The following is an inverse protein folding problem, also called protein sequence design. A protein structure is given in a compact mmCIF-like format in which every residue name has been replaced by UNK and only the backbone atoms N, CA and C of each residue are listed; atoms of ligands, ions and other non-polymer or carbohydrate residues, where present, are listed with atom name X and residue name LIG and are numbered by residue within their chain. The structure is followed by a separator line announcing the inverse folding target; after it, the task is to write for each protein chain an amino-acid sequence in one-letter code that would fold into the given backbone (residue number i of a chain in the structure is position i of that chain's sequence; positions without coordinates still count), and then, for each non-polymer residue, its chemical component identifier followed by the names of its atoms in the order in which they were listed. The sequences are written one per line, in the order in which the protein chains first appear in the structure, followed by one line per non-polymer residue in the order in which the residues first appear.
data_IF_631967036320
#
_entry.id   IF_631967036320
#
_cell.length_a   1.000
_cell.length_b   1.000
_cell.length_c   1.000
_cell.angle_alpha   90.00
_cell.angle_beta   90.00
_cell.angle_gamma   90.00
#
_symmetry.space_group_name_H-M   'P 1'
#
loop_
_entity.id
_entity.type
_entity.pdbx_description
1 polymer ?
#
# COMPACT_ATOMS: atom_id res chain seq x y z
N UNK A 1 0.55 24.59 2.21
CA UNK A 1 -0.49 25.20 1.85
C UNK A 1 0.18 26.66 1.36
N UNK A 2 -0.06 27.37 0.36
CA UNK A 2 0.45 28.19 -0.19
C UNK A 2 -0.49 29.71 -0.72
N UNK A 3 -2.26 28.95 -1.04
CA UNK A 3 -2.97 30.09 -0.77
C UNK A 3 -4.06 29.47 -0.98
N UNK A 4 -5.07 30.16 -0.35
CA UNK A 4 -6.28 29.38 0.23
C UNK A 4 -7.58 30.19 -0.17
N UNK A 5 -8.97 29.83 -0.50
CA UNK A 5 -10.42 30.41 -0.04
C UNK A 5 -10.09 31.08 1.06
N UNK A 6 -11.31 31.97 0.60
CA UNK A 6 -11.90 32.73 1.79
C UNK A 6 -12.02 32.34 3.54
N UNK A 7 -12.83 30.75 3.43
CA UNK A 7 -12.93 30.28 4.67
C UNK A 7 -11.52 29.26 5.09
N UNK A 8 -10.62 29.17 4.72
CA UNK A 8 -9.34 28.36 4.72
C UNK A 8 -8.00 28.95 4.61
N UNK A 9 -8.12 30.21 5.26
CA UNK A 9 -6.77 31.72 5.31
C UNK A 9 -6.02 31.28 6.18
N UNK A 10 -6.46 30.60 7.51
CA UNK A 10 -5.85 30.15 8.59
C UNK A 10 -4.78 28.85 8.25
N UNK A 11 -5.15 28.31 7.36
CA UNK A 11 -4.54 27.19 6.70
C UNK A 11 -3.18 27.21 5.81
N UNK A 12 -3.12 28.68 5.40
CA UNK A 12 -1.86 29.25 4.64
C UNK A 12 -0.87 28.62 5.35
N UNK A 13 0.60 28.23 5.30
CA UNK A 13 1.74 27.67 5.67
C UNK A 13 1.74 26.41 6.40
N UNK A 14 0.73 25.57 6.72
CA UNK A 14 0.16 24.58 7.07
C UNK A 14 1.01 23.37 5.99
N UNK A 15 1.82 22.50 6.47
CA UNK A 15 2.18 21.42 5.54
C UNK A 15 1.09 20.12 6.20
N UNK A 16 0.74 19.83 4.40
CA UNK A 16 -0.68 18.77 4.64
C UNK A 16 -0.38 18.00 3.28
N UNK A 17 -1.12 16.66 3.68
CA UNK A 17 -0.82 15.73 2.75
C UNK A 17 -2.58 15.99 1.41
N UNK A 18 -2.39 15.24 0.57
CA UNK A 18 -3.32 15.42 -0.77
C UNK A 18 -3.62 13.95 -1.21
N UNK A 19 -4.77 13.70 -1.36
CA UNK A 19 -4.54 12.26 -1.71
C UNK A 19 -4.56 11.75 -2.77
N UNK A 20 -4.72 13.24 -3.39
CA UNK A 20 -5.00 13.16 -5.13
C UNK A 20 -5.76 14.52 -5.74
N UNK A 21 -5.75 15.26 -7.23
CA UNK A 21 -6.72 15.64 -7.46
C UNK A 21 -7.55 15.30 -8.83
N UNK A 22 -8.33 15.83 -8.92
CA UNK A 22 -9.22 15.78 -10.43
C UNK A 22 -8.88 16.70 -11.09
N UNK A 23 -8.59 18.04 -10.98
CA UNK A 23 -8.59 19.27 -11.70
C UNK A 23 -6.92 19.85 -12.11
N UNK A 24 -6.50 18.89 -12.93
CA UNK A 24 -5.24 19.25 -13.67
C UNK A 24 -5.43 19.88 -14.91
N UNK A 25 -4.48 20.96 -14.99
CA UNK A 25 -4.81 21.54 -16.38
C UNK A 25 -3.79 21.24 -17.56
N UNK A 26 -4.35 20.77 -18.19
CA UNK A 26 -3.56 20.42 -19.66
C UNK A 26 -3.59 18.72 -19.23
N UNK A 27 -3.61 18.10 -18.34
CA UNK A 27 -3.92 16.62 -18.38
C UNK A 27 -5.29 15.65 -18.21
N UNK A 28 -5.10 14.80 -18.10
CA UNK A 28 -6.24 13.82 -17.52
C UNK A 28 -6.10 13.14 -16.73
N UNK A 29 -6.66 13.57 -15.05
CA UNK A 29 -6.04 12.91 -14.10
C UNK A 29 -6.47 11.68 -13.99
N UNK A 30 -5.97 10.28 -13.33
CA UNK A 30 -6.71 9.22 -13.44
C UNK A 30 -6.55 9.08 -11.80
N UNK A 31 -5.09 9.62 -11.33
CA UNK A 31 -4.83 9.20 -9.92
C UNK A 31 -3.62 10.17 -9.60
N UNK A 32 -3.60 10.15 -8.06
CA UNK A 32 -2.62 11.07 -7.45
C UNK A 32 -2.17 12.63 -7.83
N UNK A 33 -0.80 13.01 -7.54
CA UNK A 33 -1.01 14.52 -7.20
C UNK A 33 0.14 15.16 -8.39
N UNK A 34 0.64 14.16 -9.18
CA UNK A 34 1.90 14.82 -9.95
C UNK A 34 1.36 16.29 -10.81
N UNK A 35 2.12 17.02 -9.92
CA UNK A 35 1.69 18.63 -10.28
C UNK A 35 3.00 19.24 -9.28
N UNK A 36 3.26 20.30 -10.03
CA UNK A 36 4.24 21.48 -8.93
C UNK A 36 2.84 22.21 -8.15
N UNK A 37 1.76 22.21 -8.64
CA UNK A 37 0.82 23.12 -7.75
C UNK A 37 -0.78 22.55 -7.81
N UNK A 38 -1.50 22.27 -7.11
CA UNK A 38 -2.76 21.34 -7.04
C UNK A 38 -3.90 22.10 -6.39
N UNK A 39 -4.59 21.83 -7.07
CA UNK A 39 -6.07 22.69 -6.71
C UNK A 39 -6.99 22.13 -6.09
N UNK A 40 -7.47 22.02 -5.19
CA UNK A 40 -8.56 20.95 -4.41
C UNK A 40 -9.09 21.26 -3.71
N UNK A 41 -10.78 20.90 -3.17
CA UNK A 41 -11.39 21.25 -2.32
C UNK A 41 -10.81 21.01 -0.51
N UNK A 42 -10.84 22.01 0.32
CA UNK A 42 -10.25 22.23 1.48
C UNK A 42 -10.72 20.76 2.49
N UNK A 43 -11.73 20.39 2.80
CA UNK A 43 -12.25 18.83 2.89
C UNK A 43 -11.34 17.63 2.39
N UNK A 44 -10.25 17.92 1.13
CA UNK A 44 -9.46 16.48 0.90
C UNK A 44 -8.21 16.86 1.78
N UNK A 45 -7.83 17.93 1.92
CA UNK A 45 -6.88 18.32 2.43
C UNK A 45 -6.81 18.10 4.24
N UNK A 46 -5.57 17.03 4.67
CA UNK A 46 -5.00 16.72 5.46
C UNK A 46 -4.20 16.96 5.90
N UNK A 47 -4.13 18.02 7.51
CA UNK A 47 -2.89 17.79 8.12
C UNK A 47 -2.39 16.66 8.52
N UNK A 48 -0.82 17.17 8.52
CA UNK A 48 0.29 16.14 8.77
C UNK A 48 0.65 16.64 9.96
N UNK A 49 1.43 15.98 10.96
CA UNK A 49 2.66 15.86 11.74
C UNK A 49 3.68 16.47 11.00
N UNK A 50 4.51 17.48 11.28
CA UNK A 50 5.62 18.12 10.75
C UNK A 50 6.55 17.27 10.45
N UNK A 51 6.94 15.76 11.49
CA UNK A 51 8.20 14.93 11.41
C UNK A 51 7.94 14.10 10.46
N UNK A 52 6.72 14.10 9.30
CA UNK A 52 6.21 13.26 8.49
C UNK A 52 7.47 13.45 6.97
N UNK A 53 7.62 14.45 6.78
CA UNK A 53 8.01 15.04 5.59
C UNK A 53 7.66 14.23 4.45
N UNK A 54 8.74 13.50 4.14
CA UNK A 54 8.01 13.15 2.79
C UNK A 54 7.34 11.47 2.76
N UNK A 55 7.59 10.96 3.53
CA UNK A 55 6.80 9.92 3.66
C UNK A 55 5.54 10.12 4.18
N UNK A 56 4.73 11.19 4.19
CA UNK A 56 3.29 11.42 4.10
C UNK A 56 2.85 10.82 2.95
N UNK A 57 3.65 10.98 1.96
CA UNK A 57 3.44 10.67 0.45
C UNK A 57 3.02 8.96 0.36
N UNK A 58 2.97 7.92 1.43
CA UNK A 58 2.58 6.12 1.76
C UNK A 58 1.42 6.85 2.58
N UNK A 59 0.95 7.59 2.86
CA UNK A 59 -0.51 7.76 4.13
C UNK A 59 -1.58 7.09 2.70
N UNK A 60 -2.06 7.52 1.17
CA UNK A 60 -2.93 6.45 0.90
C UNK A 60 -2.61 5.02 0.78
N UNK A 61 -1.32 4.61 0.20
CA UNK A 61 -1.16 3.39 0.34
C UNK A 61 -1.40 2.51 1.82
N UNK A 62 -0.51 3.30 2.81
CA UNK A 62 -1.34 2.58 3.79
C UNK A 62 -2.69 2.53 4.38
N UNK A 63 -3.33 3.91 4.24
CA UNK A 63 -4.59 3.77 4.14
C UNK A 63 -5.81 2.48 3.34
N UNK A 64 -4.97 2.29 2.05
CA UNK A 64 -5.55 1.08 0.74
C UNK A 64 -5.27 -0.31 2.01
N UNK A 65 -3.76 -0.47 2.81
CA UNK A 65 -3.49 -1.81 3.30
C UNK A 65 -4.51 -1.69 4.67
N UNK A 66 -5.13 -0.17 5.68
CA UNK A 66 -5.77 -0.85 6.53
C UNK A 66 -7.31 -0.90 6.67
N UNK A 67 -7.62 -0.33 4.81
CA UNK A 67 -8.97 -0.61 4.24
C UNK A 67 -9.25 -2.49 3.90
N UNK A 68 -8.18 -2.94 3.11
CA UNK A 68 -7.59 -4.46 3.20
C UNK A 68 -7.92 -5.32 4.43
N UNK A 69 -7.53 -4.41 5.56
CA UNK A 69 -7.71 -5.16 6.56
C UNK A 69 -8.87 -5.14 7.04
N UNK A 70 -9.36 -3.91 7.52
CA UNK A 70 -11.13 -3.81 8.14
C UNK A 70 -11.82 -4.35 8.06
N UNK A 71 -11.94 -5.29 6.34
CA UNK A 71 -13.07 -6.11 6.39
C UNK A 71 -12.62 -7.78 6.91
N UNK A 72 -11.98 -8.26 7.50
CA UNK A 72 -11.84 -9.34 7.74
C UNK A 72 -10.43 -9.64 8.90
N UNK A 73 -10.34 -10.85 9.35
CA UNK A 73 -9.18 -11.39 10.42
C UNK A 73 -7.79 -10.69 9.65
N UNK A 74 -6.76 -10.24 11.19
CA UNK A 74 -5.70 -10.20 10.37
C UNK A 74 -4.76 -10.92 9.34
N UNK A 75 -3.84 -11.05 8.65
CA UNK A 75 -3.41 -11.86 7.97
C UNK A 75 -2.82 -13.12 8.87
N UNK A 76 -3.08 -14.14 7.96
CA UNK A 76 -2.01 -15.16 8.73
C UNK A 76 -0.84 -15.43 7.55
N UNK A 77 -1.22 -15.03 6.96
CA UNK A 77 -0.40 -15.26 5.50
C UNK A 77 -0.47 -13.46 4.38
N UNK A 78 0.44 -13.45 4.24
CA UNK A 78 0.53 -12.22 3.12
C UNK A 78 1.85 -12.46 1.97
N UNK A 79 0.77 -12.15 0.51
CA UNK A 79 1.69 -12.47 -0.44
C UNK A 79 2.35 -11.67 -1.29
N UNK A 80 3.65 -11.24 -1.04
CA UNK A 80 4.39 -10.41 -1.83
C UNK A 80 5.12 -8.86 -0.60
N UNK A 81 6.23 -8.65 -0.92
CA UNK A 81 6.78 -8.53 0.37
C UNK A 81 7.48 -6.87 -0.29
N UNK A 82 6.65 -6.32 -1.35
CA UNK A 82 6.33 -4.78 -1.62
C UNK A 82 5.90 -4.24 -0.40
N UNK A 83 5.96 -2.73 -0.92
CA UNK A 83 5.66 -1.78 0.18
C UNK A 83 3.93 -1.59 0.62
N UNK A 84 3.03 -2.53 -0.17
CA UNK A 84 1.52 -2.56 0.29
C UNK A 84 1.89 -3.70 1.22
N UNK A 85 2.21 -5.11 1.08
CA UNK A 85 2.73 -6.44 1.93
C UNK A 85 3.45 -5.89 3.35
N UNK A 86 4.22 -4.56 3.00
CA UNK A 86 5.28 -4.45 3.88
C UNK A 86 4.40 -3.47 5.14
N UNK A 87 3.33 -2.85 4.79
CA UNK A 87 2.52 -2.36 5.18
C UNK A 87 1.20 -3.10 5.77
N UNK A 88 0.77 -3.71 5.05
CA UNK A 88 -0.40 -5.27 5.76
C UNK A 88 0.96 -6.03 7.28
N UNK A 89 1.96 -5.97 6.65
CA UNK A 89 2.87 -6.99 8.10
C UNK A 89 2.93 -5.89 8.86
N UNK A 90 3.24 -4.80 9.28
CA UNK A 90 3.29 -3.87 10.05
C UNK A 90 2.27 -3.37 10.82
N UNK A 91 1.18 -3.40 10.26
CA UNK A 91 0.26 -3.30 10.31
C UNK A 91 -0.32 -4.68 11.67
N UNK A 92 -0.16 -5.91 10.88
CA UNK A 92 -0.74 -6.71 11.80
C UNK A 92 0.17 -6.82 12.83
N UNK A 93 1.35 -6.70 13.01
CA UNK A 93 2.40 -6.62 14.29
C UNK A 93 1.76 -5.38 15.00
N UNK A 94 1.45 -4.20 14.67
CA UNK A 94 1.23 -3.70 15.58
C UNK A 94 -0.29 -4.06 16.19
N UNK A 95 -0.93 -5.30 15.69
CA UNK A 95 -2.24 -5.66 16.52
C UNK A 95 -1.71 -6.98 17.19
N UNK A 96 -0.27 -6.93 17.32
CA UNK A 96 0.34 -8.23 17.89
C UNK A 96 0.16 -9.29 17.12
N UNK A 97 0.40 -9.52 16.28
CA UNK A 97 0.36 -10.80 15.03
C UNK A 97 1.61 -10.81 14.35
N UNK A 98 2.46 -11.96 14.14
CA UNK A 98 3.27 -12.18 13.42
C UNK A 98 3.00 -13.05 12.31
N UNK A 99 2.84 -12.32 11.23
CA UNK A 99 2.11 -13.02 10.30
C UNK A 99 3.03 -13.88 9.27
N UNK A 100 3.17 -15.03 8.32
CA UNK A 100 3.89 -15.30 7.30
C UNK A 100 3.70 -14.17 6.02
N UNK A 101 4.94 -14.30 5.22
CA UNK A 101 5.02 -13.38 4.10
C UNK A 101 5.86 -14.29 2.87
N UNK A 102 5.02 -14.44 2.06
CA UNK A 102 5.85 -14.61 0.74
C UNK A 102 7.04 -13.86 0.03
N UNK A 103 7.99 -14.35 -0.49
CA UNK A 103 8.45 -13.26 -1.53
C UNK A 103 8.88 -13.99 -2.07
N UNK A 104 9.54 -13.66 -3.46
CA UNK A 104 10.07 -14.73 -4.67
C UNK A 104 11.73 -13.78 -5.06
N UNK A 105 11.65 -12.54 -4.60
CA UNK A 105 12.87 -11.91 -5.15
C UNK A 105 13.97 -11.44 -3.92
N UNK A 106 14.61 -12.46 -4.04
CA UNK A 106 15.51 -12.27 -2.74
C UNK A 106 16.28 -10.38 -2.29
N UNK A 107 15.98 -9.83 -2.88
CA UNK A 107 16.44 -8.58 -2.54
C UNK A 107 15.22 -7.99 -1.70
N UNK A 108 13.99 -8.45 -1.81
CA UNK A 108 13.50 -7.66 -1.16
C UNK A 108 12.67 -8.30 -0.05
N UNK A 109 13.59 -9.82 0.55
CA UNK A 109 13.36 -10.32 1.24
C UNK A 109 13.47 -10.13 3.14
N UNK A 110 14.29 -8.57 2.95
CA UNK A 110 14.82 -8.48 4.26
C UNK A 110 14.10 -6.94 4.82
N UNK A 111 13.93 -6.89 5.84
CA UNK A 111 13.50 -5.60 6.67
C UNK A 111 12.11 -5.94 7.14
N UNK A 112 12.01 -7.49 7.44
CA UNK A 112 10.95 -7.72 8.52
C UNK A 112 11.31 -7.80 9.84
N UNK A 113 10.28 -6.77 10.35
CA UNK A 113 10.49 -6.73 12.06
C UNK A 113 9.35 -7.18 12.48
N UNK A 114 9.29 -8.51 13.56
CA UNK A 114 8.41 -8.83 14.11
C UNK A 114 7.61 -9.76 13.18
N UNK A 115 7.73 -10.12 11.92
CA UNK A 115 7.38 -11.25 11.12
C UNK A 115 8.75 -12.31 10.06
N UNK A 116 8.06 -13.29 10.07
CA UNK A 116 9.12 -14.05 9.04
C UNK A 116 8.49 -13.91 7.26
N UNK A 117 9.45 -13.64 6.78
CA UNK A 117 9.69 -13.81 4.89
C UNK A 117 10.23 -15.11 4.77
N UNK A 118 9.25 -15.81 3.66
CA UNK A 118 9.99 -16.94 3.00
C UNK A 118 10.07 -17.32 1.49
N UNK A 119 10.79 -17.82 0.70
CA UNK A 119 9.94 -18.27 -0.33
C UNK A 119 8.55 -19.06 -0.20
N UNK A 120 7.86 -19.40 -1.42
CA UNK A 120 6.45 -20.12 -1.41
C UNK A 120 6.79 -21.21 -1.19
N UNK A 121 8.14 -21.92 -1.56
CA UNK A 121 8.34 -23.49 -1.98
C UNK A 121 9.06 -23.47 -0.83
N UNK A 122 9.15 -22.78 -0.02
CA UNK A 122 9.95 -23.25 1.94
C UNK A 122 8.59 -23.47 2.74
N UNK A 123 7.32 -23.12 2.07
CA UNK A 123 6.52 -22.91 3.10
C UNK A 123 5.94 -24.63 3.36
N UNK A 124 5.93 -25.07 4.36
CA UNK A 124 4.98 -26.38 4.61
C UNK A 124 3.84 -26.33 5.65
N UNK A 125 3.46 -25.27 5.77
CA UNK A 125 1.83 -24.58 6.20
C UNK A 125 1.03 -25.07 4.89
N UNK A 126 -0.51 -25.32 5.62
CA UNK A 126 -1.55 -25.77 4.39
C UNK A 126 -2.21 -25.38 5.08
N UNK A 127 -2.78 -24.58 6.27
CA UNK A 127 -3.77 -24.18 7.21
C UNK A 127 -4.31 -22.81 7.61
N UNK A 128 -3.49 -21.98 6.24
CA UNK A 128 -3.95 -20.51 6.18
C UNK A 128 -5.17 -20.06 6.17
N UNK A 129 -5.75 -19.70 7.02
CA UNK A 129 -6.90 -18.82 7.10
C UNK A 129 -7.45 -17.47 6.63
N UNK A 130 -6.27 -16.73 6.93
CA UNK A 130 -6.45 -15.04 6.41
C UNK A 130 -5.33 -15.21 5.66
N UNK A 131 -5.58 -15.03 4.15
CA UNK A 131 -3.83 -14.67 3.15
C UNK A 131 -4.70 -13.65 2.30
N UNK A 132 -3.32 -12.58 2.51
CA UNK A 132 -3.84 -11.25 1.96
C UNK A 132 -2.50 -11.39 0.49
N UNK A 133 -3.44 -11.33 -0.55
CA UNK A 133 -2.47 -10.98 -1.89
C UNK A 133 -2.54 -9.27 -2.02
N UNK A 134 -0.65 -9.20 -2.42
CA UNK A 134 -0.33 -7.57 -2.14
C UNK A 134 0.51 -7.85 -3.59
N UNK A 135 0.97 -9.26 -4.35
CA UNK A 135 1.76 -9.02 -5.43
C UNK A 135 1.84 -9.04 -6.76
N UNK A 136 0.25 -9.43 -6.87
CA UNK A 136 0.02 -8.83 -8.49
C UNK A 136 0.32 -9.58 -9.19
N UNK A 137 0.55 -11.20 -8.72
CA UNK A 137 0.67 -12.25 -9.78
C UNK A 137 -0.95 -13.08 -10.11
N UNK A 138 -1.58 -12.67 -11.15
CA UNK A 138 -2.39 -13.35 -11.57
C UNK A 138 -2.59 -15.08 -11.58
N UNK A 139 -1.43 -15.59 -11.34
CA UNK A 139 -1.84 -17.17 -11.57
C UNK A 139 -1.77 -17.22 -9.19
N UNK A 140 -1.42 -16.83 -9.35
CA UNK A 140 -1.37 -16.81 -7.07
C UNK A 140 -2.84 -17.60 -6.25
N UNK A 141 -3.64 -17.47 -6.92
CA UNK A 141 -4.90 -18.13 -6.49
C UNK A 141 -4.29 -19.43 -6.26
N UNK A 142 -4.55 -20.43 -7.49
CA UNK A 142 -4.36 -21.56 -6.66
C UNK A 142 -2.98 -21.96 -5.82
N UNK A 143 -1.76 -21.69 -5.86
CA UNK A 143 -1.35 -21.92 -4.75
C UNK A 143 -1.54 -21.28 -3.47
N UNK A 144 -2.27 -20.38 -3.50
CA UNK A 144 -3.16 -19.65 -2.07
C UNK A 144 -4.08 -20.60 -1.50
N UNK A 145 -4.49 -21.11 -2.32
CA UNK A 145 -5.85 -22.06 -2.40
C UNK A 145 -5.29 -23.68 -1.70
N UNK A 146 -4.35 -24.24 -2.03
CA UNK A 146 -3.51 -25.11 -1.46
C UNK A 146 -3.31 -25.09 -0.22
N UNK A 147 -2.48 -23.95 0.16
CA UNK A 147 -2.08 -23.76 1.35
C UNK A 147 -3.27 -23.09 2.51
N UNK A 148 -4.51 -23.06 1.97
CA UNK A 148 -5.23 -22.34 2.95
C UNK A 148 -5.82 -23.13 3.94
N UNK A 149 -6.09 -24.39 4.51
CA UNK A 149 -7.23 -25.12 5.39
C UNK A 149 -8.58 -24.23 5.04
N UNK A 150 -9.38 -25.08 5.65
CA UNK A 150 -10.93 -25.23 5.13
C UNK A 150 -11.54 -23.60 5.86
N UNK A 151 -12.78 -23.35 5.18
CA UNK A 151 -12.75 -21.48 5.11
C UNK A 151 -12.35 -20.77 5.05
N UNK A 152 -11.25 -20.86 4.65
CA UNK A 152 -10.34 -19.85 4.74
C UNK A 152 -10.20 -18.52 3.56
N UNK A 153 -10.13 -16.82 3.51
CA UNK A 153 -10.41 -15.97 2.93
C UNK A 153 -9.10 -15.82 2.06
N UNK A 154 -8.98 -15.41 0.83
CA UNK A 154 -8.00 -14.43 0.17
C UNK A 154 -8.44 -13.15 0.01
N UNK A 155 -8.05 -12.50 0.59
CA UNK A 155 -8.13 -10.94 0.30
C UNK A 155 -7.02 -10.44 -0.71
N UNK A 156 -7.65 -10.20 -2.16
CA UNK A 156 -6.86 -9.49 -3.38
C UNK A 156 -6.87 -8.01 -2.90
N UNK A 157 -5.51 -7.83 -2.71
CA UNK A 157 -5.07 -5.96 -2.28
C UNK A 157 -3.93 -5.77 -3.47
N UNK A 158 -3.55 -6.69 -4.50
CA UNK A 158 -2.47 -6.51 -5.79
C UNK A 158 -3.78 -5.55 -6.84
N UNK A 159 -2.19 -5.58 -7.72
CA UNK A 159 -2.91 -4.81 -9.16
C UNK A 159 -2.52 -6.18 -9.78
N UNK A 160 -3.56 -6.76 -10.65
CA UNK A 160 -3.16 -7.88 -11.78
C UNK A 160 -3.19 -7.16 -13.22
N UNK A 161 -2.01 -7.81 -14.54
CA UNK A 161 -1.58 -7.40 -15.29
C UNK A 161 -3.24 -8.38 -16.00
N UNK A 162 -3.37 -9.36 -15.70
CA UNK A 162 -3.81 -10.29 -16.87
C UNK A 162 -5.52 -10.87 -15.48
N UNK A 163 -6.00 -11.17 -16.68
CA UNK A 163 -7.59 -11.71 -15.30
C UNK A 163 -7.47 -12.85 -14.69
N UNK A 164 -7.94 -12.72 -13.60
CA UNK A 164 -7.57 -13.63 -12.33
C UNK A 164 -8.19 -15.44 -12.87
N UNK A 165 -7.90 -16.76 -12.38
CA UNK A 165 -8.65 -17.79 -12.44
C UNK A 165 -8.11 -18.53 -11.54
N UNK A 166 -8.87 -19.88 -11.22
CA UNK A 166 -8.66 -20.41 -9.87
C UNK A 166 -9.17 -22.10 -10.33
N UNK A 167 -8.25 -23.09 -10.14
CA UNK A 167 -9.19 -24.57 -10.11
C UNK A 167 -10.27 -24.57 -9.06
N UNK A 168 -11.49 -25.12 -9.95
CA UNK A 168 -12.75 -25.08 -8.60
C UNK A 168 -12.69 -26.17 -7.91
N UNK A 169 -12.00 -27.16 -8.43
CA UNK A 169 -12.61 -28.07 -7.11
C UNK A 169 -11.64 -28.32 -5.97
N UNK A 170 -10.43 -27.75 -5.77
CA UNK A 170 -10.03 -27.21 -4.77
C UNK A 170 -10.08 -26.22 -4.24
N UNK A 171 -10.70 -25.45 -4.41
CA UNK A 171 -11.19 -23.96 -3.77
C UNK A 171 -12.65 -24.33 -3.47
N UNK A 172 -13.66 -25.02 -3.44
CA UNK A 172 -14.62 -26.35 -3.40
C UNK A 172 -14.44 -26.69 -2.32
N UNK A 173 -13.17 -27.54 -2.28
CA UNK A 173 -13.63 -28.70 -1.12
C UNK A 173 -12.87 -27.98 -0.31
N UNK A 174 -12.58 -26.58 0.07
CA UNK A 174 -11.85 -25.83 1.16
C UNK A 174 -12.77 -24.97 1.61
N UNK A 175 -14.30 -24.70 0.91
CA UNK A 175 -15.22 -23.26 0.58
C UNK A 175 -14.46 -21.84 0.86
N UNK A 176 -13.32 -21.82 -0.13
CA UNK A 176 -12.91 -20.71 0.08
C UNK A 176 -13.36 -19.29 -0.46
N UNK A 177 -12.98 -18.09 0.03
CA UNK A 177 -13.60 -17.04 0.11
C UNK A 177 -12.99 -16.57 -0.44
N UNK A 178 -12.96 -15.41 -1.48
CA UNK A 178 -12.43 -14.34 -1.93
C UNK A 178 -13.09 -13.04 -1.93
N UNK A 179 -12.23 -12.20 -1.19
CA UNK A 179 -12.49 -10.99 -1.17
C UNK A 179 -11.50 -9.79 -1.57
N UNK A 180 -12.32 -8.45 -2.48
CA UNK A 180 -11.60 -7.84 -2.95
C UNK A 180 -11.41 -6.65 -2.27
N UNK A 181 -10.42 -5.59 -1.84
CA UNK A 181 -10.10 -4.41 -1.50
C UNK A 181 -9.57 -3.70 -2.03
N UNK A 182 -10.71 -2.33 -2.50
CA UNK A 182 -9.84 -1.65 -3.73
C UNK A 182 -9.93 -0.15 -2.67
N UNK A 183 -8.96 0.71 -3.30
CA UNK A 183 -8.78 2.22 -2.37
C UNK A 183 -8.68 1.89 -1.33
N UNK A 184 -9.14 3.37 -0.33
CA UNK A 184 -9.63 3.35 1.03
C UNK A 184 -10.55 4.48 1.37
N UNK A 185 -11.39 4.26 2.48
CA UNK A 185 -12.15 5.48 2.78
C UNK A 185 -11.93 6.41 3.58
N UNK A 186 -12.36 7.59 4.02
CA UNK A 186 -12.17 9.07 5.05
C UNK A 186 -11.24 7.99 6.14
N UNK A 187 -12.51 7.43 7.00
CA UNK A 187 -11.72 6.18 8.16
C UNK A 187 -10.61 5.54 7.82
N UNK A 188 -10.05 5.22 7.32
CA UNK A 188 -9.37 3.87 7.00
C UNK A 188 -7.50 5.03 7.02
N UNK A 189 -7.83 6.66 6.11
CA UNK A 189 -6.90 7.39 6.27
C UNK A 189 -6.77 7.92 7.70
N UNK A 190 -8.01 8.32 8.52
CA UNK A 190 -7.71 8.94 9.60
C UNK A 190 -6.99 8.08 11.01
N UNK A 191 -7.14 6.64 10.13
CA UNK A 191 -6.84 5.66 11.04
C UNK A 191 -5.30 5.48 11.21
N UNK A 192 -4.78 5.69 9.89
CA UNK A 192 -3.32 5.62 9.72
C UNK A 192 -2.70 6.54 10.17
N UNK A 193 -3.51 7.93 10.24
CA UNK A 193 -2.89 9.43 10.47
C UNK A 193 -2.16 8.98 11.88
N UNK A 194 -3.22 8.58 12.65
CA UNK A 194 -3.54 8.30 14.21
C UNK A 194 -2.03 7.42 14.58
N UNK A 195 -2.40 5.87 13.96
CA UNK A 195 -0.97 5.18 13.62
C UNK A 195 0.15 5.28 13.75
N UNK A 196 0.31 6.28 12.86
CA UNK A 196 1.95 6.77 12.74
C UNK A 196 2.31 8.20 13.52
N UNK A 197 1.10 8.72 13.85
CA UNK A 197 1.38 10.09 14.82
C UNK A 197 1.61 9.03 16.08
N UNK A 198 1.28 8.26 16.75
CA UNK A 198 1.24 7.41 17.73
C UNK A 198 2.82 6.70 18.00
N UNK A 199 3.43 6.26 16.40
CA UNK A 199 4.23 5.42 16.49
C UNK A 199 4.21 4.21 16.16
N UNK A 200 3.02 3.59 16.29
CA UNK A 200 2.39 2.48 16.11
C UNK A 200 2.82 2.10 14.20
N UNK A 201 2.81 2.33 13.91
CA UNK A 201 2.99 2.24 12.45
C UNK A 201 4.18 3.49 12.10
N UNK A 202 5.09 2.50 11.93
CA UNK A 202 6.63 3.41 11.09
C UNK A 202 6.22 3.04 9.24
N UNK A 203 6.55 4.51 8.98
CA UNK A 203 7.08 4.60 7.65
C UNK A 203 8.15 4.71 7.15
N UNK A 204 9.52 3.94 8.39
CA UNK A 204 10.62 3.85 7.56
C UNK A 204 10.98 2.97 6.62
N UNK A 205 11.91 3.44 5.89
CA UNK A 205 12.63 2.47 4.79
C UNK A 205 11.76 2.23 3.71
N UNK A 206 10.32 2.96 3.37
CA UNK A 206 9.61 2.50 2.71
C UNK A 206 9.86 3.30 1.44
N UNK A 207 9.99 4.76 1.91
CA UNK A 207 10.97 5.62 0.51
C UNK A 207 12.38 5.42 -0.31
N UNK A 208 12.07 4.41 -0.99
CA UNK A 208 13.69 3.83 -1.26
C UNK A 208 14.50 4.99 -2.15
N UNK A 209 13.68 5.91 -3.11
CA UNK A 209 14.12 6.80 -4.37
C UNK A 209 13.94 8.38 -4.36
N UNK A 210 14.61 9.09 -4.31
CA UNK A 210 13.64 10.15 -4.42
C UNK A 210 14.60 11.36 -5.71
N UNK A 211 13.96 11.46 -6.61
CA UNK A 211 14.05 12.25 -7.99
C UNK A 211 13.65 13.61 -8.50
N UNK A 212 14.13 14.37 -8.94
CA UNK A 212 13.66 15.91 -9.12
C UNK A 212 12.45 15.54 -10.53
N UNK A 213 11.14 16.39 -10.06
CA UNK A 213 9.84 16.05 -10.93
C UNK A 213 10.45 16.24 -13.04
N UNK A 214 11.57 16.71 -12.97
CA UNK A 214 12.38 16.79 -13.78
C UNK A 214 12.92 15.80 -14.90
N UNK A 215 12.93 15.24 -13.82
CA UNK A 215 13.69 13.54 -14.04
C UNK A 215 12.67 12.81 -14.51
N UNK A 216 11.65 12.49 -14.37
CA UNK A 216 10.08 12.01 -14.62
C UNK A 216 10.20 11.17 -16.00
N UNK A 217 10.16 11.34 -17.08
CA UNK A 217 10.40 10.93 -18.16
C UNK A 217 11.49 9.46 -17.85
N UNK A 218 12.32 9.46 -17.61
CA UNK A 218 13.64 8.72 -17.49
C UNK A 218 13.39 7.53 -16.10
N UNK A 219 12.50 8.56 -14.80
CA UNK A 219 12.75 7.66 -13.73
C UNK A 219 11.78 6.53 -13.76
N UNK A 220 10.66 6.36 -14.25
CA UNK A 220 9.65 5.29 -14.36
C UNK A 220 10.03 4.09 -15.19
N UNK A 221 11.56 4.11 -15.91
CA UNK A 221 12.15 3.09 -16.23
C UNK A 221 12.44 1.98 -14.57
N UNK A 222 12.96 2.89 -13.73
CA UNK A 222 13.95 1.99 -13.08
C UNK A 222 12.58 1.82 -11.95
N UNK A 223 11.86 2.75 -11.71
CA UNK A 223 10.75 2.70 -10.35
C UNK A 223 10.17 1.18 -10.77
N UNK A 224 9.80 0.86 -12.41
CA UNK A 224 9.05 -0.39 -12.87
C UNK A 224 10.24 -1.86 -12.52
N UNK A 225 11.70 -1.72 -12.77
CA UNK A 225 12.40 -2.40 -13.59
C UNK A 225 13.64 -3.24 -12.17
N UNK A 226 13.64 -1.85 -11.42
CA UNK A 226 14.43 -2.32 -10.33
C UNK A 226 13.71 -2.78 -9.16
N UNK A 227 14.05 -4.12 -8.71
CA UNK A 227 13.32 -4.69 -7.74
C UNK A 227 13.67 -4.01 -6.40
N UNK A 228 14.96 -3.29 -5.81
CA UNK A 228 15.14 -2.61 -5.08
C UNK A 228 14.67 -1.12 -4.89
N UNK A 229 13.67 -0.64 -5.93
CA UNK A 229 13.02 0.76 -5.77
C UNK A 229 11.75 0.31 -5.26
N UNK A 230 11.25 0.15 -3.87
CA UNK A 230 9.98 0.19 -3.53
C UNK A 230 9.18 1.29 -3.27
N UNK A 231 9.39 2.50 -3.62
CA UNK A 231 8.72 3.79 -4.05
C UNK A 231 9.64 5.31 -3.87
N UNK A 232 9.31 5.04 -5.35
CA UNK A 232 10.04 6.52 -5.48
C UNK A 232 9.12 7.67 -5.19
N UNK A 233 10.25 8.74 -4.95
CA UNK A 233 8.91 9.80 -4.71
C UNK A 233 9.60 11.30 -6.23
N UNK A 234 8.98 11.43 -6.31
CA UNK A 234 9.12 13.43 -7.36
C UNK A 234 9.27 14.43 -6.30
N UNK A 235 10.11 14.57 -6.13
CA UNK A 235 10.28 16.20 -5.89
C UNK A 235 9.71 17.11 -6.67
N UNK A 236 9.10 18.20 -6.61
CA UNK A 236 8.66 19.14 -7.15
C UNK A 236 8.88 20.59 -6.69
N UNK A 237 9.74 20.31 -5.57
CA UNK A 237 10.07 21.84 -4.97
C UNK A 237 11.03 22.42 -6.20
N UNK A 238 12.14 21.92 -6.78
CA UNK A 238 12.88 22.45 -8.20
C UNK A 238 11.61 23.76 -9.48
N UNK A 239 10.33 23.35 -8.89
CA UNK A 239 9.78 24.42 -10.19
C UNK A 239 8.91 25.07 -9.11
N UNK A 240 9.15 25.45 -8.18
CA UNK A 240 8.46 26.43 -7.16
C UNK A 240 9.18 27.70 -7.54
#
# INVERSE_FOLDING_TARGET
VIDAGAGAQDRIGEQVFVPGSSNFIGARGLFGGSAQTLVTGSARVLSIPENLGESAVLLSLAATARHALAGGAMPDLIIGHGVLGRLLARMAVADGRAPMVWEINPARMTGSDGYHVITPGADDRRDYRSIYDASGDSAILDPAVSHMGHGGEIVLAGFYSDPLSFNFAPAFRREARIRIATEFQPDDLAAVVAMVGSGRLSLDGLVTNRVPASEAATAYGSAFTDPTCLKMVFDWRAFA
#
